data_IF_875494827010
#
_entry.id   IF_875494827010
#
_cell.length_a   1.000
_cell.length_b   1.000
_cell.length_c   1.000
_cell.angle_alpha   90.00
_cell.angle_beta   90.00
_cell.angle_gamma   90.00
#
_symmetry.space_group_name_H-M   'P 1'
#
loop_
_entity.id
_entity.type
_entity.pdbx_description
1 polymer ?
#
# COMPACT_ATOMS: atom_id res chain seq x y z
N UNK A 1 12.38 -22.99 11.57
CA UNK A 1 13.67 -22.55 10.94
C UNK A 1 13.72 -20.51 10.92
N UNK A 2 15.00 -20.43 11.22
CA UNK A 2 15.44 -19.02 11.47
C UNK A 2 15.13 -18.44 10.24
N UNK A 3 14.66 -17.42 9.68
CA UNK A 3 14.76 -16.28 8.50
C UNK A 3 15.80 -15.88 8.75
N UNK A 4 16.47 -15.93 7.06
CA UNK A 4 17.81 -15.19 7.47
C UNK A 4 17.49 -13.67 6.43
N UNK A 5 18.19 -12.71 7.11
CA UNK A 5 18.60 -11.76 6.67
C UNK A 5 19.62 -11.07 6.06
N UNK A 6 19.55 -10.64 4.68
CA UNK A 6 20.70 -9.90 4.72
C UNK A 6 20.35 -8.21 3.80
N UNK A 7 21.20 -7.62 3.70
CA UNK A 7 21.03 -6.38 3.57
C UNK A 7 21.94 -5.85 1.93
N UNK A 8 21.69 -5.65 1.11
CA UNK A 8 22.23 -5.22 -0.25
C UNK A 8 21.88 -3.89 -0.60
N UNK A 9 22.63 -3.29 -1.97
CA UNK A 9 22.58 -1.96 -2.59
C UNK A 9 22.08 -2.43 -4.03
N UNK A 10 20.48 -1.96 -3.91
CA UNK A 10 20.34 -1.60 -5.47
C UNK A 10 19.59 -0.94 -5.48
N UNK A 11 20.24 -0.24 -7.04
CA UNK A 11 19.52 1.25 -7.26
C UNK A 11 19.89 2.06 -6.20
N UNK A 12 21.13 2.30 -5.67
CA UNK A 12 21.47 2.92 -5.02
C UNK A 12 20.76 2.97 -3.71
N UNK A 13 20.10 2.08 -3.24
CA UNK A 13 19.89 1.83 -2.12
C UNK A 13 19.93 0.84 -1.33
N UNK A 14 19.72 0.89 0.02
CA UNK A 14 20.00 -0.11 1.15
C UNK A 14 18.33 -1.28 1.38
N UNK A 15 18.81 -2.54 0.61
CA UNK A 15 17.26 -3.23 1.03
C UNK A 15 17.72 -4.53 1.46
N UNK A 16 17.10 -4.36 2.03
CA UNK A 16 17.06 -5.45 3.67
C UNK A 16 16.21 -6.26 2.79
N UNK A 17 16.70 -7.90 2.63
CA UNK A 17 16.24 -8.78 1.79
C UNK A 17 15.64 -10.04 3.27
N UNK A 18 14.72 -10.49 3.31
CA UNK A 18 14.53 -11.42 4.43
C UNK A 18 13.95 -13.20 3.32
N UNK A 19 14.56 -13.78 4.00
CA UNK A 19 14.29 -15.15 3.15
C UNK A 19 14.84 -15.64 2.55
N UNK A 20 16.15 -15.25 1.82
CA UNK A 20 16.09 -15.48 0.56
C UNK A 20 16.92 -17.25 0.14
N UNK A 21 17.55 -16.96 1.51
CA UNK A 21 18.19 -19.01 1.69
C UNK A 21 17.38 -19.68 1.74
N UNK A 22 16.35 -19.38 1.84
CA UNK A 22 15.21 -20.32 2.05
C UNK A 22 14.40 -20.77 0.72
N UNK A 23 14.85 -20.09 -0.16
CA UNK A 23 14.19 -20.06 -1.32
C UNK A 23 15.21 -21.20 -2.27
N UNK A 24 14.71 -22.45 -2.36
CA UNK A 24 15.24 -23.57 -3.72
C UNK A 24 16.34 -22.86 -4.28
N UNK A 25 17.65 -24.05 -4.49
CA UNK A 25 18.50 -23.48 -5.23
C UNK A 25 18.23 -23.56 -7.02
N UNK A 26 19.01 -22.35 -7.53
CA UNK A 26 18.23 -22.20 -9.19
C UNK A 26 17.94 -23.50 -10.00
N UNK A 27 18.33 -24.48 -9.68
CA UNK A 27 18.84 -26.21 -9.98
C UNK A 27 17.34 -26.80 -9.70
N UNK A 28 16.66 -26.00 -8.76
CA UNK A 28 15.06 -26.29 -8.55
C UNK A 28 14.37 -25.67 -8.75
N UNK A 29 13.85 -24.76 -9.72
CA UNK A 29 13.21 -23.53 -9.90
C UNK A 29 11.65 -23.58 -9.50
N UNK A 30 11.24 -22.98 -8.20
CA UNK A 30 9.95 -22.87 -8.20
C UNK A 30 9.41 -21.24 -8.21
N UNK A 31 8.16 -20.98 -8.32
CA UNK A 31 7.56 -19.64 -8.62
C UNK A 31 7.86 -18.89 -7.41
N UNK A 32 8.48 -17.82 -7.42
CA UNK A 32 8.72 -16.93 -6.10
C UNK A 32 7.98 -15.44 -6.55
N UNK A 33 7.45 -15.80 -5.22
CA UNK A 33 6.67 -14.14 -4.73
C UNK A 33 7.49 -13.45 -3.59
N UNK A 34 7.75 -12.02 -4.02
CA UNK A 34 8.28 -10.56 -3.48
C UNK A 34 6.79 -9.70 -2.85
N UNK A 35 7.41 -10.29 -1.76
CA UNK A 35 6.79 -9.21 -0.53
C UNK A 35 7.69 -7.66 -0.19
N UNK A 36 6.61 -6.85 -0.63
CA UNK A 36 7.16 -5.19 -0.39
C UNK A 36 6.81 -4.78 1.04
N UNK A 37 7.58 -4.49 2.00
CA UNK A 37 7.13 -3.79 3.02
C UNK A 37 7.54 -2.54 3.51
N UNK A 38 6.66 -1.79 3.02
CA UNK A 38 6.22 0.04 3.03
C UNK A 38 6.19 0.32 4.89
N UNK A 39 7.50 0.92 5.29
CA UNK A 39 7.16 1.53 7.12
C UNK A 39 6.56 2.76 7.45
N UNK A 40 6.52 2.60 8.54
CA UNK A 40 5.69 4.62 8.70
C UNK A 40 6.22 5.45 8.99
N UNK A 41 5.69 6.31 9.03
CA UNK A 41 6.44 8.13 8.56
C UNK A 41 7.39 7.89 9.96
N UNK A 42 8.69 8.36 9.64
CA UNK A 42 9.56 9.00 10.97
C UNK A 42 10.44 7.14 11.42
N UNK A 43 9.84 6.10 10.82
CA UNK A 43 10.52 5.06 10.72
C UNK A 43 11.81 4.98 9.38
N UNK A 44 12.27 3.43 9.81
CA UNK A 44 13.10 2.98 8.85
C UNK A 44 12.83 1.70 8.08
N UNK A 45 13.56 0.82 6.72
CA UNK A 45 12.92 -0.51 6.73
C UNK A 45 12.98 -1.17 7.63
N UNK A 46 13.98 -1.26 8.89
CA UNK A 46 14.16 -2.19 10.40
C UNK A 46 13.01 -2.03 10.72
N UNK A 47 11.75 -1.46 11.09
CA UNK A 47 11.13 -1.27 11.51
C UNK A 47 9.73 -2.75 11.17
N UNK A 48 10.04 -2.95 9.77
CA UNK A 48 9.16 -4.32 8.68
C UNK A 48 9.64 -5.57 8.99
N UNK A 49 10.98 -5.38 10.05
CA UNK A 49 11.71 -6.82 10.56
C UNK A 49 10.62 -7.74 10.86
N UNK A 50 10.11 -7.58 11.89
CA UNK A 50 9.05 -8.10 12.64
C UNK A 50 7.87 -8.96 11.95
N UNK A 51 7.24 -8.17 11.08
CA UNK A 51 6.20 -8.92 9.80
C UNK A 51 6.44 -9.18 9.16
N UNK A 52 8.18 -9.18 8.66
CA UNK A 52 8.65 -9.76 7.96
C UNK A 52 8.84 -11.41 8.14
N UNK A 53 9.47 -11.49 9.16
CA UNK A 53 9.31 -12.59 10.02
C UNK A 53 8.35 -13.35 10.43
N UNK A 54 7.41 -12.52 10.70
CA UNK A 54 6.39 -13.75 11.17
C UNK A 54 5.61 -13.97 10.03
N UNK A 55 5.80 -13.53 8.90
CA UNK A 55 5.18 -14.08 7.80
C UNK A 55 5.91 -14.99 7.01
N UNK A 56 7.07 -14.82 6.90
CA UNK A 56 7.73 -15.80 6.18
C UNK A 56 7.96 -17.25 7.25
N UNK A 57 7.57 -16.96 8.82
CA UNK A 57 7.80 -18.07 9.77
C UNK A 57 6.13 -18.83 9.56
N UNK A 58 5.17 -18.01 8.96
CA UNK A 58 3.50 -18.35 8.98
C UNK A 58 3.50 -19.19 7.31
N UNK A 59 4.30 -18.75 6.36
CA UNK A 59 4.60 -19.28 5.31
C UNK A 59 5.10 -20.73 5.27
N UNK A 60 6.22 -20.80 5.65
CA UNK A 60 6.87 -21.64 6.01
C UNK A 60 5.98 -23.01 7.04
N UNK A 61 5.65 -22.63 8.22
CA UNK A 61 4.70 -23.48 8.83
C UNK A 61 3.54 -24.23 8.03
N UNK A 62 3.28 -23.65 7.02
CA UNK A 62 1.71 -23.89 6.37
C UNK A 62 2.35 -24.62 4.97
N UNK A 63 3.30 -24.16 4.43
CA UNK A 63 3.80 -24.69 3.05
C UNK A 63 5.00 -25.74 3.30
N UNK A 64 5.63 -25.49 4.42
CA UNK A 64 7.04 -26.82 4.77
C UNK A 64 7.05 -28.30 3.68
N UNK A 65 5.27 -28.64 3.60
CA UNK A 65 5.11 -30.11 3.66
C UNK A 65 3.80 -30.01 2.87
N UNK A 66 3.58 -29.35 1.91
CA UNK A 66 2.79 -29.49 1.11
C UNK A 66 2.91 -29.20 -0.14
N UNK A 67 1.91 -29.66 -1.33
CA UNK A 67 2.18 -30.29 -2.60
C UNK A 67 2.08 -28.81 -3.34
N UNK A 68 2.12 -27.12 -3.36
CA UNK A 68 2.51 -26.08 -3.93
C UNK A 68 3.94 -25.55 -3.60
N UNK A 69 4.76 -25.60 -4.32
CA UNK A 69 5.76 -25.28 -4.38
C UNK A 69 6.36 -23.89 -4.62
N UNK A 70 5.70 -23.25 -3.84
CA UNK A 70 5.84 -21.34 -4.30
C UNK A 70 7.22 -21.28 -3.09
N UNK A 71 7.77 -20.32 -3.39
CA UNK A 71 8.72 -19.04 -2.37
C UNK A 71 8.42 -17.83 -2.17
N UNK A 72 8.61 -17.55 -1.31
CA UNK A 72 8.13 -16.08 -0.84
C UNK A 72 9.64 -15.47 0.08
N UNK A 73 10.06 -14.28 -0.29
CA UNK A 73 10.79 -13.06 0.33
C UNK A 73 10.16 -12.37 0.67
N UNK A 74 11.09 -11.31 1.55
CA UNK A 74 10.10 -10.18 1.87
C UNK A 74 11.26 -9.15 1.56
N UNK A 75 11.06 -7.75 1.31
CA UNK A 75 11.77 -6.77 1.06
C UNK A 75 11.64 -5.77 1.60
N UNK A 76 12.60 -4.79 2.36
CA UNK A 76 12.12 -3.36 2.69
C UNK A 76 12.91 -2.55 2.49
N UNK A 77 13.05 -1.33 2.28
CA UNK A 77 13.73 -0.14 1.74
C UNK A 77 13.46 1.15 1.88
N UNK A 78 14.49 2.22 2.98
CA UNK A 78 13.85 3.28 3.36
C UNK A 78 13.11 4.20 2.12
N UNK A 79 11.61 4.96 2.82
CA UNK A 79 11.24 5.36 1.12
C UNK A 79 11.61 6.66 1.34
N UNK A 80 11.83 7.69 0.92
CA UNK A 80 12.12 9.51 0.54
C UNK A 80 12.27 9.79 1.72
N UNK A 81 13.27 10.38 2.14
CA UNK A 81 13.36 11.07 3.34
C UNK A 81 13.84 10.61 4.91
N UNK A 82 13.51 9.06 4.82
CA UNK A 82 13.40 8.27 5.82
C UNK A 82 14.40 7.47 5.96
N UNK A 83 14.71 6.79 7.28
CA UNK A 83 16.03 6.22 7.57
C UNK A 83 17.36 6.34 6.92
N UNK A 84 18.09 5.67 6.04
CA UNK A 84 19.18 6.04 6.06
C UNK A 84 19.27 7.22 4.65
N UNK A 85 18.22 7.65 4.03
CA UNK A 85 17.75 8.47 3.07
C UNK A 85 17.39 9.60 3.51
N UNK A 86 17.31 9.81 4.86
CA UNK A 86 17.06 11.14 5.64
C UNK A 86 18.43 12.22 5.14
N UNK A 87 17.24 13.42 4.79
CA UNK A 87 17.96 14.61 4.47
C UNK A 87 17.49 15.76 4.93
N UNK A 88 16.30 15.87 5.89
CA UNK A 88 15.71 17.13 6.15
C UNK A 88 14.63 16.40 7.17
N UNK A 89 14.77 17.44 8.45
CA UNK A 89 13.92 16.60 9.57
C UNK A 89 12.32 17.13 9.38
N UNK A 90 12.81 18.44 9.57
CA UNK A 90 10.89 19.07 9.19
C UNK A 90 10.33 18.81 8.08
N UNK A 91 11.04 18.23 7.00
CA UNK A 91 9.72 17.69 6.14
C UNK A 91 9.08 16.61 6.17
N UNK A 92 9.92 15.91 7.56
CA UNK A 92 8.56 14.66 7.76
C UNK A 92 7.44 14.67 8.72
N UNK A 93 8.34 16.14 9.36
CA UNK A 93 6.85 16.74 10.17
C UNK A 93 5.48 17.33 9.75
N UNK A 94 4.78 17.45 10.59
CA UNK A 94 3.06 18.32 10.48
C UNK A 94 3.71 19.32 10.58
N UNK A 95 2.16 20.50 10.17
CA UNK A 95 1.99 22.13 10.56
C UNK A 95 1.84 22.11 11.57
N UNK A 96 1.89 21.49 12.61
CA UNK A 96 1.56 21.81 14.43
C UNK A 96 2.88 22.02 14.69
N UNK A 97 4.00 20.97 13.61
CA UNK A 97 5.33 20.87 14.05
C UNK A 97 6.47 21.37 13.02
N UNK A 98 5.57 22.86 12.21
CA UNK A 98 6.19 23.76 11.67
C UNK A 98 6.58 23.82 10.12
N UNK A 99 5.96 21.82 9.46
CA UNK A 99 6.18 21.72 8.29
C UNK A 99 4.93 22.62 7.22
N UNK A 100 5.04 24.00 7.02
CA UNK A 100 4.44 24.09 6.08
C UNK A 100 4.16 23.69 4.66
N UNK A 101 5.23 22.77 4.20
CA UNK A 101 4.93 21.95 2.98
C UNK A 101 4.60 20.81 3.37
N UNK A 102 3.75 20.29 4.59
CA UNK A 102 3.36 19.34 4.80
C UNK A 102 3.07 18.45 4.28
N UNK A 103 1.42 18.73 3.21
CA UNK A 103 0.89 17.99 2.34
C UNK A 103 1.61 18.04 1.12
N UNK A 104 2.29 19.23 0.52
CA UNK A 104 3.40 18.52 -0.46
C UNK A 104 4.51 17.29 -0.20
N UNK A 105 5.29 16.99 1.14
CA UNK A 105 6.09 16.52 1.28
C UNK A 105 5.53 15.19 1.67
N UNK A 106 4.59 15.02 2.09
CA UNK A 106 4.23 13.60 2.29
C UNK A 106 3.38 13.28 0.88
N UNK A 107 3.10 14.12 0.26
CA UNK A 107 2.51 13.55 -1.55
C UNK A 107 4.57 13.35 -1.76
N UNK A 108 5.68 13.63 -2.11
CA UNK A 108 6.87 13.08 -2.24
C UNK A 108 6.86 12.07 -1.46
N UNK A 109 6.82 11.54 -0.41
CA UNK A 109 6.93 10.69 0.29
C UNK A 109 6.30 9.52 -0.19
N UNK A 110 4.98 9.84 -0.03
CA UNK A 110 4.03 8.36 -0.27
C UNK A 110 4.50 7.99 -2.29
N UNK A 111 4.39 8.81 -2.91
CA UNK A 111 4.25 8.77 -4.31
C UNK A 111 6.16 8.27 -4.61
N UNK A 112 7.12 9.02 -4.08
CA UNK A 112 8.45 8.74 -3.94
C UNK A 112 8.37 7.31 -3.68
N UNK A 113 7.49 7.05 -2.50
CA UNK A 113 7.65 5.59 -1.84
C UNK A 113 7.48 4.30 -2.68
N UNK A 114 6.18 4.52 -3.77
CA UNK A 114 5.62 3.84 -4.30
C UNK A 114 6.49 3.72 -5.99
N UNK A 115 7.05 4.44 -5.93
CA UNK A 115 7.84 5.25 -7.39
C UNK A 115 9.27 4.07 -7.11
N UNK A 116 9.86 3.99 -6.06
CA UNK A 116 10.87 2.94 -5.58
C UNK A 116 10.91 1.95 -5.81
N UNK A 117 9.92 1.53 -5.21
CA UNK A 117 9.09 0.24 -5.18
C UNK A 117 9.02 -0.76 -6.67
N UNK A 118 8.34 0.61 -7.13
CA UNK A 118 8.29 -0.26 -8.83
C UNK A 118 9.82 -0.27 -9.23
N UNK A 119 10.48 0.92 -9.51
CA UNK A 119 11.82 0.36 -9.63
C UNK A 119 12.44 -0.96 -8.89
N UNK A 120 12.68 -1.34 -8.25
CA UNK A 120 13.62 -1.95 -7.20
C UNK A 120 12.34 -3.39 -7.52
N UNK A 121 11.21 -3.50 -7.89
CA UNK A 121 10.64 -4.56 -8.62
C UNK A 121 11.18 -5.24 -9.98
N UNK A 122 11.71 -3.93 -10.75
CA UNK A 122 12.08 -4.19 -12.02
C UNK A 122 13.46 -4.87 -11.84
N UNK A 123 14.26 -5.12 -10.43
CA UNK A 123 15.82 -5.12 -10.58
C UNK A 123 15.99 -6.19 -9.27
N UNK A 124 14.70 -6.31 -8.70
CA UNK A 124 15.22 -7.57 -7.44
C UNK A 124 15.82 -8.81 -7.99
N UNK A 125 15.07 -9.55 -9.29
CA UNK A 125 15.23 -10.74 -10.06
C UNK A 125 16.98 -10.63 -10.51
N UNK A 126 17.60 -9.82 -11.04
CA UNK A 126 18.81 -9.34 -11.17
C UNK A 126 19.65 -9.62 -9.92
N UNK A 127 19.55 -8.51 -8.94
CA UNK A 127 20.53 -8.62 -7.73
C UNK A 127 20.03 -10.04 -7.11
N UNK A 128 19.64 -10.77 -6.89
CA UNK A 128 19.38 -11.78 -6.44
C UNK A 128 19.05 -12.86 -6.58
N UNK A 129 19.98 -13.22 -8.48
CA UNK A 129 20.10 -14.34 -9.29
C UNK A 129 19.03 -14.78 -9.78
N UNK A 130 17.04 -14.30 -9.03
CA UNK A 130 16.41 -15.07 -9.37
C UNK A 130 15.11 -14.70 -10.23
N UNK A 131 15.57 -13.71 -11.40
CA UNK A 131 15.07 -13.38 -12.23
C UNK A 131 13.93 -14.21 -13.21
N UNK A 132 14.00 -15.15 -13.36
CA UNK A 132 13.02 -16.48 -14.12
C UNK A 132 12.22 -16.89 -12.96
N UNK A 133 11.88 -17.09 -11.54
CA UNK A 133 11.20 -17.57 -10.74
C UNK A 133 10.51 -16.23 -10.18
N UNK A 134 10.95 -15.01 -10.30
CA UNK A 134 9.52 -14.13 -9.68
C UNK A 134 8.40 -13.85 -11.04
N UNK A 135 7.40 -14.65 -10.53
CA UNK A 135 6.36 -14.21 -10.95
C UNK A 135 4.77 -13.34 -10.30
N UNK A 136 5.09 -12.90 -9.21
CA UNK A 136 4.38 -12.47 -8.19
C UNK A 136 4.75 -11.40 -7.35
N UNK A 137 4.20 -9.90 -7.08
CA UNK A 137 4.61 -8.91 -6.31
C UNK A 137 3.05 -8.34 -5.52
N UNK A 138 3.50 -8.87 -4.30
CA UNK A 138 2.52 -8.48 -3.11
C UNK A 138 3.40 -7.63 -2.02
N UNK A 139 2.55 -6.58 -1.51
CA UNK A 139 3.20 -5.18 -0.69
C UNK A 139 2.61 -5.15 0.29
N UNK A 140 2.96 -4.74 1.68
CA UNK A 140 2.21 -4.47 3.18
C UNK A 140 2.79 -3.39 3.39
N UNK A 141 1.68 -2.23 3.71
CA UNK A 141 1.99 -0.71 3.88
C UNK A 141 1.53 0.01 5.35
N UNK A 142 2.61 0.23 6.74
CA UNK A 142 1.63 0.89 7.38
C UNK A 142 1.99 2.07 7.77
N UNK A 143 0.92 2.63 7.88
CA UNK A 143 0.75 4.52 8.17
C UNK A 143 1.17 5.55 6.58
N UNK A 144 2.25 5.66 6.62
CA UNK A 144 3.01 6.40 5.52
C UNK A 144 2.82 5.34 4.45
N UNK A 145 3.56 3.57 4.24
CA UNK A 145 3.36 2.86 3.58
C UNK A 145 2.41 2.07 3.75
N UNK A 146 1.42 2.59 4.35
CA UNK A 146 -0.34 2.09 4.21
C UNK A 146 -0.84 3.18 2.62
N UNK A 147 -0.21 4.17 2.95
CA UNK A 147 -0.79 5.53 1.70
C UNK A 147 -0.20 4.90 0.33
N UNK A 148 1.28 4.57 0.65
CA UNK A 148 1.79 3.97 -0.69
C UNK A 148 1.46 2.52 -0.79
N UNK A 149 1.02 2.31 0.18
CA UNK A 149 0.34 0.79 -0.77
C UNK A 149 -0.74 0.80 -1.20
N UNK A 150 -1.51 1.59 -1.02
CA UNK A 150 -2.78 2.00 -1.62
C UNK A 150 -2.60 2.54 -3.24
N UNK A 151 -1.83 3.84 -3.12
CA UNK A 151 -1.05 4.19 -4.53
C UNK A 151 -0.59 3.19 -5.46
N UNK A 152 0.25 2.41 -4.57
CA UNK A 152 1.01 1.19 -5.84
C UNK A 152 -0.09 0.11 -6.30
N UNK A 153 -1.62 0.10 -5.32
CA UNK A 153 -2.62 -0.85 -6.00
C UNK A 153 -2.60 -0.42 -7.25
N UNK A 154 -3.29 0.93 -7.11
CA UNK A 154 -3.52 1.43 -8.15
C UNK A 154 -3.00 1.70 -9.30
N UNK A 155 -1.66 2.19 -8.81
CA UNK A 155 -0.39 2.43 -10.15
C UNK A 155 0.54 1.62 -10.25
N UNK A 156 0.59 0.36 -9.60
CA UNK A 156 1.65 -0.85 -10.17
C UNK A 156 1.18 -2.07 -10.77
N UNK A 157 1.18 -2.12 -12.30
CA UNK A 157 0.57 -2.98 -13.10
C UNK A 157 1.05 -4.54 -12.46
N UNK A 158 2.59 -4.36 -11.99
CA UNK A 158 3.23 -6.00 -11.38
C UNK A 158 2.38 -6.67 -9.78
N UNK A 159 1.87 -5.26 -9.13
CA UNK A 159 1.17 -5.98 -8.18
C UNK A 159 -0.28 -6.88 -7.99
N UNK A 160 -0.21 -8.16 -7.29
CA UNK A 160 -1.04 -8.69 -7.34
C UNK A 160 -1.95 -8.33 -6.09
N UNK A 161 -1.47 -7.97 -5.20
CA UNK A 161 -2.09 -7.75 -3.85
C UNK A 161 -1.58 -6.91 -3.10
N UNK A 162 -2.35 -6.22 -1.76
CA UNK A 162 -2.15 -5.24 -1.06
C UNK A 162 -2.96 -5.84 0.46
N UNK A 163 -1.65 -4.93 1.54
CA UNK A 163 -2.27 -5.14 2.94
C UNK A 163 -2.25 -3.43 3.40
N UNK A 164 -3.10 -2.65 3.34
CA UNK A 164 -2.65 -1.13 4.36
C UNK A 164 -3.47 -1.47 5.78
N UNK A 165 -2.10 -1.01 6.23
CA UNK A 165 -2.76 -0.74 7.56
C UNK A 165 -2.49 0.62 8.00
N UNK A 166 -3.81 1.51 8.81
CA UNK A 166 -3.58 2.43 9.16
C UNK A 166 -3.47 3.82 7.69
N UNK A 167 -3.50 3.26 6.70
CA UNK A 167 -3.34 4.17 5.53
C UNK A 167 -4.70 4.74 4.79
N UNK A 168 -4.55 5.84 4.33
CA UNK A 168 -6.07 6.21 3.47
C UNK A 168 -6.28 6.21 2.03
N UNK A 169 -7.22 6.12 1.67
CA UNK A 169 -7.58 5.85 -0.21
C UNK A 169 -7.74 7.37 -0.23
N UNK A 170 -8.22 8.48 0.21
CA UNK A 170 -8.67 9.59 0.04
C UNK A 170 -7.55 10.65 0.71
N UNK A 171 -6.28 11.00 -0.11
CA UNK A 171 -5.28 11.75 0.39
C UNK A 171 -5.79 13.60 0.59
N UNK A 172 -6.85 13.90 -0.51
CA UNK A 172 -7.18 15.38 -0.29
C UNK A 172 -8.09 15.35 0.91
N UNK A 173 -8.87 14.40 1.16
CA UNK A 173 -9.66 14.60 2.16
C UNK A 173 -9.14 14.39 3.71
N UNK A 174 -7.53 13.55 3.71
CA UNK A 174 -6.96 13.55 4.88
C UNK A 174 -6.23 14.96 5.14
N UNK A 175 -6.19 15.31 4.10
CA UNK A 175 -4.76 16.83 4.24
C UNK A 175 -6.34 18.07 4.55
N UNK A 176 -7.33 17.99 3.93
CA UNK A 176 -8.02 19.02 4.43
C UNK A 176 -8.47 18.90 5.90
N UNK A 177 -8.54 17.77 6.30
CA UNK A 177 -9.30 17.44 7.74
C UNK A 177 -7.51 17.95 8.47
N UNK A 178 -6.46 17.42 8.56
CA UNK A 178 -5.54 17.87 9.12
C UNK A 178 -5.09 18.99 9.15
N UNK A 179 -5.23 20.00 7.85
CA UNK A 179 -5.34 21.49 7.78
C UNK A 179 -6.34 22.16 9.00
N UNK A 180 -7.17 22.00 9.19
CA UNK A 180 -8.53 22.39 9.86
C UNK A 180 -8.36 22.00 11.17
N UNK A 181 -7.22 21.39 11.69
CA UNK A 181 -6.85 20.75 13.17
C UNK A 181 -5.60 21.57 13.39
N UNK A 182 -4.85 22.48 12.27
CA UNK A 182 -3.62 22.68 12.47
C UNK A 182 -3.95 24.54 13.51
N UNK A 183 -2.96 25.25 13.71
CA UNK A 183 -2.97 26.48 14.10
C UNK A 183 -2.96 26.85 12.91
N UNK A 184 -2.58 26.66 11.44
CA UNK A 184 -2.33 27.89 10.55
C UNK A 184 -3.79 28.34 9.89
N UNK A 185 -3.34 29.48 8.92
CA UNK A 185 -4.82 30.53 9.13
C UNK A 185 -5.76 29.27 7.76
N UNK A 186 -6.79 29.25 7.75
CA UNK A 186 -7.39 28.26 6.87
C UNK A 186 -7.65 29.26 5.49
N UNK A 187 -7.27 28.86 4.14
CA UNK A 187 -7.34 29.69 3.16
C UNK A 187 -8.63 29.17 2.31
N UNK A 188 -9.29 29.84 1.94
CA UNK A 188 -10.51 29.52 1.02
C UNK A 188 -10.35 30.21 -0.27
N UNK A 189 -10.15 29.24 -1.39
CA UNK A 189 -10.06 27.69 -1.28
C UNK A 189 -9.29 27.13 -0.83
N UNK A 190 -9.30 25.95 0.23
CA UNK A 190 -8.05 25.35 0.89
C UNK A 190 -7.50 25.14 -0.44
N UNK A 191 -8.02 23.66 -1.45
CA UNK A 191 -6.96 23.30 -2.15
C UNK A 191 -7.13 24.66 -3.63
N UNK A 192 -5.63 24.48 -4.19
CA UNK A 192 -4.89 25.90 -5.18
C UNK A 192 -4.31 26.85 -3.48
N UNK A 193 -4.19 26.72 -2.65
CA UNK A 193 -3.78 27.99 -1.87
C UNK A 193 -1.70 27.19 -1.47
N UNK A 194 -1.20 27.80 -0.93
CA UNK A 194 0.21 27.86 -0.48
C UNK A 194 0.21 26.90 -0.11
N UNK A 195 -0.49 25.99 1.20
CA UNK A 195 -0.85 24.58 2.20
C UNK A 195 -0.50 23.79 1.16
N UNK A 196 -1.82 23.80 -0.20
CA UNK A 196 -1.84 22.67 -0.68
C UNK A 196 -2.43 23.46 -2.42
N UNK A 197 -1.20 23.76 -2.97
CA UNK A 197 -1.09 23.87 -4.08
C UNK A 197 -1.79 23.71 -5.79
N UNK A 198 -2.16 23.77 -6.48
CA UNK A 198 -2.81 23.42 -8.02
C UNK A 198 -1.73 22.45 -8.71
N UNK A 199 -0.37 22.39 -8.27
CA UNK A 199 0.17 21.52 -9.21
C UNK A 199 0.21 20.33 -8.48
N UNK A 200 0.29 20.11 -6.81
CA UNK A 200 0.16 19.28 -6.13
C UNK A 200 -1.21 18.79 -6.23
N UNK A 201 -2.85 19.32 -6.12
CA UNK A 201 -3.68 18.29 -6.78
C UNK A 201 -3.71 17.54 -8.24
N UNK A 202 -2.98 18.42 -8.95
CA UNK A 202 -3.07 17.66 -10.50
C UNK A 202 -1.76 16.47 -10.02
N UNK A 203 -1.34 16.63 -9.78
CA UNK A 203 -0.12 15.05 -8.97
C UNK A 203 -1.36 14.18 -8.54
N UNK A 204 -2.15 14.36 -7.74
CA UNK A 204 -2.79 13.41 -6.51
C UNK A 204 -3.85 12.95 -7.40
N UNK A 205 -4.61 13.82 -8.57
CA UNK A 205 -5.22 13.23 -9.37
C UNK A 205 -4.59 12.10 -10.22
N UNK A 206 -3.44 12.25 -10.76
CA UNK A 206 -2.73 10.94 -10.99
C UNK A 206 -2.14 9.53 -10.56
N UNK A 207 -2.39 9.54 -9.13
CA UNK A 207 -2.13 8.78 -8.03
C UNK A 207 -2.96 8.12 -6.77
N UNK A 208 -3.72 8.82 -6.24
CA UNK A 208 -4.46 8.38 -5.28
C UNK A 208 -5.78 8.26 -5.78
N UNK A 209 -6.55 6.78 -5.08
CA UNK A 209 -7.04 6.06 -5.34
C UNK A 209 -8.70 6.90 -5.71
N UNK A 210 -8.96 7.41 -4.71
CA UNK A 210 -9.96 8.62 -5.13
C UNK A 210 -10.20 9.48 -5.59
N UNK A 211 -9.05 10.16 -6.09
CA UNK A 211 -9.26 11.41 -6.69
C UNK A 211 -8.55 10.73 -8.74
N UNK A 212 -8.14 9.79 -8.91
CA UNK A 212 -8.19 8.83 -9.73
C UNK A 212 -9.60 8.25 -10.32
N UNK A 213 -10.51 8.20 -9.16
CA UNK A 213 -11.99 7.68 -9.80
C UNK A 213 -13.01 8.87 -9.70
N UNK A 214 -12.81 9.69 -8.79
CA UNK A 214 -13.85 11.09 -8.55
C UNK A 214 -13.55 12.49 -8.80
N UNK A 215 -12.12 12.37 -9.27
CA UNK A 215 -11.58 13.44 -9.31
C UNK A 215 -11.18 14.20 -7.88
N UNK A 216 -9.98 14.89 -7.99
CA UNK A 216 -9.27 15.50 -7.50
C UNK A 216 -9.69 16.67 -6.24
N UNK A 217 -10.70 16.33 -5.55
CA UNK A 217 -11.88 17.47 -5.22
C UNK A 217 -11.85 17.09 -3.75
N UNK A 218 -12.14 18.18 -2.89
CA UNK A 218 -12.81 18.00 -1.66
C UNK A 218 -13.93 17.24 -1.08
N UNK A 219 -14.29 17.00 -2.24
CA UNK A 219 -16.11 16.48 -2.22
C UNK A 219 -16.07 15.12 -1.65
N UNK A 220 -16.63 14.17 -1.13
CA UNK A 220 -16.36 12.37 -0.86
C UNK A 220 -17.13 11.77 -1.94
N UNK A 221 -16.77 10.67 -2.63
CA UNK A 221 -17.69 10.04 -3.89
C UNK A 221 -19.38 9.82 -2.93
N UNK A 222 -19.83 9.43 -4.19
CA UNK A 222 -21.61 9.58 -3.88
C UNK A 222 -21.59 8.26 -2.95
N UNK A 223 -22.98 8.31 -2.43
CA UNK A 223 -23.19 7.04 -1.57
C UNK A 223 -23.70 5.82 -2.45
N UNK A 224 -23.02 4.91 -2.34
CA UNK A 224 -24.14 3.58 -3.10
C UNK A 224 -25.39 3.70 -3.07
N UNK A 225 -26.86 2.74 -3.72
CA UNK A 225 -25.75 2.82 -5.32
C UNK A 225 -25.62 3.79 -5.67
N UNK A 226 -24.80 3.88 -7.13
CA UNK A 226 -24.59 4.38 -7.74
C UNK A 226 -25.46 4.35 -9.50
N UNK A 227 -25.32 5.49 -9.95
CA UNK A 227 -26.46 5.54 -11.19
C UNK A 227 -25.53 4.60 -12.24
N UNK A 228 -26.16 3.69 -13.04
CA UNK A 228 -25.78 2.83 -14.11
C UNK A 228 -24.79 3.27 -15.03
N UNK A 229 -24.67 4.88 -15.37
CA UNK A 229 -24.10 5.37 -16.85
C UNK A 229 -22.39 5.95 -15.50
N UNK A 230 -22.65 5.85 -14.10
CA UNK A 230 -21.56 6.45 -13.48
C UNK A 230 -20.81 4.89 -13.03
N UNK A 231 -21.77 3.63 -12.94
CA UNK A 231 -20.87 2.38 -12.17
C UNK A 231 -20.24 1.66 -14.17
N UNK A 232 -20.87 2.10 -14.84
CA UNK A 232 -20.13 2.07 -16.09
C UNK A 232 -18.47 2.60 -16.48
N UNK A 233 -18.55 4.10 -16.48
CA UNK A 233 -17.25 4.95 -16.49
C UNK A 233 -16.48 4.40 -15.16
N UNK A 234 -17.26 3.73 -14.18
CA UNK A 234 -15.80 3.67 -13.19
C UNK A 234 -15.50 2.34 -13.06
N UNK A 235 -16.25 0.77 -13.97
CA UNK A 235 -15.72 -0.25 -14.50
C UNK A 235 -14.63 -0.16 -15.43
N UNK A 236 -14.57 0.77 -16.24
CA UNK A 236 -13.14 1.08 -17.22
C UNK A 236 -11.90 1.38 -16.59
N UNK A 237 -12.09 1.96 -15.48
CA UNK A 237 -11.59 2.48 -14.54
C UNK A 237 -10.86 1.24 -13.53
N UNK A 238 -11.88 0.42 -12.97
CA UNK A 238 -10.82 -0.22 -12.24
C UNK A 238 -10.65 -1.54 -12.70
N UNK A 239 -11.37 -2.09 -14.38
CA UNK A 239 -10.48 -2.64 -14.99
C UNK A 239 -8.63 -2.27 -15.11
N UNK A 240 -8.13 -0.77 -15.92
CA UNK A 240 -7.31 -0.37 -15.95
C UNK A 240 -6.32 -1.09 -14.69
N UNK A 241 -6.85 -0.82 -13.53
CA UNK A 241 -6.35 -0.26 -12.27
C UNK A 241 -5.95 -1.55 -11.27
N UNK A 242 -7.14 -2.60 -10.95
CA UNK A 242 -7.50 -3.61 -10.06
C UNK A 242 -8.26 -4.61 -10.37
N UNK A 243 -8.46 -4.70 -11.67
CA UNK A 243 -8.88 -5.97 -11.84
C UNK A 243 -7.95 -7.20 -11.07
N UNK A 244 -8.53 -8.39 -10.96
CA UNK A 244 -8.39 -9.30 -10.62
C UNK A 244 -7.38 -9.22 -9.03
N UNK A 245 -7.05 -7.80 -8.51
CA UNK A 245 -6.18 -7.91 -7.64
C UNK A 245 -6.64 -8.22 -6.38
N UNK A 246 -6.01 -8.04 -5.10
CA UNK A 246 -6.83 -8.29 -3.85
C UNK A 246 -6.53 -7.13 -2.83
N UNK A 247 -7.00 -6.74 -2.24
CA UNK A 247 -6.48 -6.31 -1.00
C UNK A 247 -7.45 -6.31 0.31
N UNK A 248 -6.23 -6.44 1.73
CA UNK A 248 -6.95 -6.21 2.74
C UNK A 248 -6.39 -4.89 3.61
N UNK A 249 -7.68 -3.82 4.13
CA UNK A 249 -7.66 -3.16 4.76
C UNK A 249 -7.88 -2.93 5.68
N UNK A 250 -6.63 -2.24 7.28
CA UNK A 250 -6.89 -2.54 8.45
C UNK A 250 -6.60 -1.33 9.13
N UNK A 251 -8.36 -0.81 9.36
CA UNK A 251 -7.89 0.85 10.23
C UNK A 251 -8.49 0.75 11.82
N UNK A 252 -7.74 1.12 12.68
CA UNK A 252 -7.98 1.67 13.95
C UNK A 252 -9.65 2.46 14.04
N UNK A 253 -10.24 2.14 14.80
CA UNK A 253 -11.66 2.49 15.08
C UNK A 253 -11.52 3.81 15.69
N UNK A 254 -10.98 3.85 16.43
CA UNK A 254 -9.97 5.50 17.20
C UNK A 254 -9.11 6.21 16.93
N UNK A 255 -9.12 5.40 15.68
CA UNK A 255 -7.40 6.43 14.70
C UNK A 255 -8.06 7.43 14.57
N UNK A 256 -7.39 8.98 15.38
CA UNK A 256 -7.52 10.43 15.00
C UNK A 256 -6.52 10.82 14.11
N UNK A 257 -4.95 9.87 13.78
CA UNK A 257 -4.74 10.59 12.61
C UNK A 257 -4.58 10.32 11.42
N UNK A 258 -5.33 8.94 10.81
CA UNK A 258 -6.12 8.76 9.99
C UNK A 258 -7.10 8.27 9.71
N UNK A 259 -8.14 8.78 10.34
CA UNK A 259 -9.29 8.38 10.47
C UNK A 259 -10.33 7.39 9.45
N UNK A 260 -10.88 6.54 9.73
CA UNK A 260 -11.81 5.96 8.72
C UNK A 260 -12.50 6.00 8.00
N UNK A 261 -13.01 6.92 8.53
CA UNK A 261 -13.98 7.78 8.15
C UNK A 261 -13.57 8.81 6.53
N UNK A 262 -12.78 8.99 6.42
CA UNK A 262 -11.48 9.70 5.77
C UNK A 262 -11.74 9.01 4.07
N UNK A 263 -11.48 7.39 4.45
CA UNK A 263 -11.63 6.25 3.26
C UNK A 263 -12.98 5.77 3.06
N UNK A 264 -13.56 5.72 4.26
CA UNK A 264 -15.22 5.21 4.34
C UNK A 264 -15.69 5.10 3.06
N UNK A 265 -16.00 6.54 2.12
CA UNK A 265 -16.68 6.58 1.45
C UNK A 265 -16.90 6.43 0.01
N UNK A 266 -15.18 6.07 0.01
CA UNK A 266 -14.77 5.40 -1.55
C UNK A 266 -14.80 3.90 -1.05
N UNK A 267 -14.57 3.74 0.19
CA UNK A 267 -14.52 2.14 0.25
C UNK A 267 -16.21 1.33 0.33
N UNK A 268 -16.84 2.17 0.51
CA UNK A 268 -18.44 2.10 0.72
C UNK A 268 -18.86 1.88 -1.16
N UNK A 269 -18.35 2.43 -1.91
CA UNK A 269 -18.52 2.57 -3.48
C UNK A 269 -17.75 1.01 -4.06
N UNK A 270 -16.84 0.71 -3.11
CA UNK A 270 -15.83 -0.68 -4.13
C UNK A 270 -16.52 -1.47 -3.25
N UNK A 271 -16.84 -1.29 -1.96
CA UNK A 271 -17.79 -2.86 -1.41
C UNK A 271 -19.00 -3.11 -2.17
N UNK A 272 -19.69 -1.75 -2.39
CA UNK A 272 -20.50 -2.27 -3.37
C UNK A 272 -20.63 -2.86 -4.76
N UNK A 273 -19.51 -2.33 -5.78
CA UNK A 273 -18.95 -2.69 -6.98
C UNK A 273 -18.58 -4.64 -6.94
N UNK A 274 -17.93 -5.01 -5.57
CA UNK A 274 -17.52 -6.04 -5.86
C UNK A 274 -17.94 -7.47 -4.73
N UNK A 275 -19.29 -6.70 -4.36
CA UNK A 275 -20.29 -7.28 -3.35
C UNK A 275 -20.89 -8.91 -4.21
N UNK A 276 -21.20 -9.97 -3.67
CA UNK A 276 -21.70 -10.98 -4.38
C UNK A 276 -23.03 -10.22 -5.43
N UNK A 277 -23.00 -10.41 -6.39
CA UNK A 277 -24.35 -9.48 -7.56
C UNK A 277 -23.97 -8.14 -8.09
N UNK A 278 -22.99 -8.11 -7.47
CA UNK A 278 -22.28 -6.29 -7.43
C UNK A 278 -21.97 -6.22 -8.83
N UNK A 279 -21.94 -4.58 -9.38
CA UNK A 279 -21.48 -4.10 -10.64
C UNK A 279 -20.59 -4.51 -10.99
N UNK A 280 -19.65 -4.83 -10.43
CA UNK A 280 -18.03 -4.94 -10.67
C UNK A 280 -17.41 -6.62 -10.23
N UNK A 281 -18.69 -7.59 -9.53
CA UNK A 281 -18.26 -8.70 -9.64
C UNK A 281 -17.15 -9.62 -10.68
N UNK A 282 -17.20 -9.43 -11.52
CA UNK A 282 -16.59 -10.07 -12.71
C UNK A 282 -15.03 -9.63 -12.82
N UNK A 283 -15.18 -8.39 -12.22
CA UNK A 283 -13.82 -7.82 -11.95
C UNK A 283 -12.70 -8.64 -11.44
N UNK A 284 -13.11 -9.53 -10.11
CA UNK A 284 -11.96 -10.59 -9.57
C UNK A 284 -11.50 -9.63 -8.31
N UNK A 285 -11.87 -8.19 -8.40
CA UNK A 285 -11.51 -7.45 -7.73
C UNK A 285 -11.47 -7.79 -5.89
N UNK A 286 -10.78 -7.98 -5.48
CA UNK A 286 -11.07 -8.78 -4.31
C UNK A 286 -10.82 -7.44 -2.70
N UNK A 287 -11.84 -6.91 -2.02
CA UNK A 287 -12.03 -5.94 -1.14
C UNK A 287 -11.90 -6.72 0.17
N UNK A 288 -11.53 -6.92 1.32
CA UNK A 288 -11.74 -7.34 2.60
C UNK A 288 -11.57 -6.02 3.22
N UNK A 289 -12.13 -5.19 3.92
CA UNK A 289 -12.34 -3.85 4.58
C UNK A 289 -12.41 -4.73 6.59
N UNK A 290 -11.20 -4.06 6.93
CA UNK A 290 -11.42 -4.30 8.26
C UNK A 290 -11.32 -2.76 9.47
N UNK A 291 -12.05 -2.76 10.45
CA UNK A 291 -12.28 -1.67 11.35
C UNK A 291 -11.71 -2.42 12.71
N UNK A 292 -11.08 -1.88 13.08
CA UNK A 292 -10.19 -2.87 14.73
C UNK A 292 -11.13 -1.72 15.86
N UNK A 293 -12.25 -2.14 16.28
CA UNK A 293 -12.99 -1.48 17.76
C UNK A 293 -12.17 -1.07 18.74
N UNK A 294 -11.79 0.21 19.21
CA UNK A 294 -10.80 0.68 20.53
C UNK A 294 -9.39 0.83 19.87
N UNK A 295 -8.82 0.59 18.77
CA UNK A 295 -7.27 0.61 18.10
C UNK A 295 -7.27 2.22 17.47
N UNK A 296 -6.24 2.89 18.11
CA UNK A 296 -6.03 3.99 17.32
C UNK A 296 -5.09 3.98 16.07
N UNK A 297 -4.29 4.59 16.19
CA UNK A 297 -3.06 4.58 15.04
C UNK A 297 -2.20 3.58 15.31
N UNK A 298 -2.35 2.72 14.93
CA UNK A 298 -1.10 1.85 15.49
C UNK A 298 -1.42 0.31 14.50
N UNK A 299 -0.34 -0.27 14.76
CA UNK A 299 -0.58 -2.38 13.34
C UNK A 299 -0.72 -2.76 14.83
N UNK A 300 -2.17 -2.97 15.28
CA UNK A 300 -2.38 -3.68 16.70
C UNK A 300 -1.91 -5.68 15.94
N UNK A 301 -2.24 -5.86 17.32
CA UNK A 301 -1.44 -7.25 17.09
C UNK A 301 -2.90 -8.35 16.39
N UNK A 302 -4.07 -7.86 16.08
CA UNK A 302 -5.12 -8.64 15.34
C UNK A 302 -5.01 -8.32 14.28
N UNK A 303 -4.72 -6.44 14.13
CA UNK A 303 -4.45 -6.62 12.38
C UNK A 303 -2.95 -7.25 11.98
N UNK A 304 -1.72 -7.63 12.80
CA UNK A 304 -0.88 -8.36 12.32
C UNK A 304 -1.45 -9.92 11.94
N UNK A 305 -1.80 -10.18 12.99
CA UNK A 305 -2.42 -11.76 12.66
C UNK A 305 -3.21 -11.94 11.05
N UNK A 306 -4.44 -10.96 11.59
CA UNK A 306 -5.11 -10.66 9.91
C UNK A 306 -3.78 -10.65 8.12
N UNK A 307 -3.27 -9.80 8.84
CA UNK A 307 -2.69 -9.45 7.44
C UNK A 307 -1.53 -10.64 7.28
N UNK A 308 -0.54 -11.22 8.38
CA UNK A 308 0.04 -12.34 7.98
C UNK A 308 -1.16 -13.36 7.27
N UNK A 309 -1.94 -13.77 7.77
CA UNK A 309 -2.79 -14.69 6.97
C UNK A 309 -3.76 -14.07 6.04
N UNK A 310 -3.99 -13.03 5.62
CA UNK A 310 -4.18 -13.03 4.32
C UNK A 310 -2.98 -13.37 3.28
N UNK A 311 -1.67 -12.42 3.58
CA UNK A 311 -0.77 -12.71 2.93
C UNK A 311 0.10 -14.16 2.78
N UNK A 312 -0.21 -14.86 3.38
CA UNK A 312 0.00 -16.20 3.27
C UNK A 312 -0.94 -17.00 2.63
N UNK A 313 -2.18 -16.60 2.75
CA UNK A 313 -3.46 -17.17 1.64
C UNK A 313 -3.38 -16.65 0.15
N UNK A 314 -2.69 -15.17 -0.10
CA UNK A 314 -3.05 -14.64 -1.63
C UNK A 314 -1.62 -15.27 -2.44
N UNK A 315 -0.19 -15.21 -1.60
CA UNK A 315 0.65 -15.82 -1.93
C UNK A 315 0.36 -17.40 -2.49
N UNK A 316 -0.46 -18.15 -1.40
CA UNK A 316 -0.32 -19.52 -2.09
C UNK A 316 -1.58 -19.72 -3.07
N UNK A 317 -2.49 -18.64 -3.61
CA UNK A 317 -3.17 -18.41 -4.65
C UNK A 317 -2.60 -18.33 -6.00
N UNK A 318 -1.38 -17.41 -5.77
CA UNK A 318 -0.51 -16.99 -6.65
C UNK A 318 -0.92 -16.04 -7.41
N UNK A 319 -0.27 -14.92 -8.33
CA UNK A 319 -0.02 -14.24 -9.17
C UNK A 319 -2.14 -14.02 -9.48
N UNK A 320 -2.68 -13.37 -10.07
CA UNK A 320 -3.63 -12.83 -10.77
C UNK A 320 -3.40 -13.15 -12.31
N UNK A 321 -4.57 -13.84 -12.50
CA UNK A 321 -4.88 -13.90 -14.50
C UNK A 321 -4.77 -12.43 -14.33
N UNK A 322 -3.26 -12.03 -15.58
CA UNK A 322 -3.46 -10.96 -16.72
C UNK A 322 -4.44 -11.01 -17.60
N UNK A 323 -4.56 -11.92 -17.93
CA UNK A 323 -5.05 -12.46 -19.51
C UNK A 323 -3.96 -12.78 -20.09
N UNK A 324 -3.81 -13.42 -21.36
CA UNK A 324 -2.77 -13.51 -22.34
C UNK A 324 -2.76 -12.21 -23.27
#
# INVERSE_FOLDING_TARGET
MPVSKETITMAGLLVDIYGLDQVPPPSRPCPLTCLWLLHPRLRSRSSMQDIAERTLAAWHQTYQYGARRRSLIALAFDMPNHGSRKVCETSNLDWEEGNLSHARDMVNAVGGGAATMSLLMGLVGFYTGRYAEIDAHVCLGWSLGGHTAWWSLFGEPRLDGAVVVVGCADYISLMTERHKESPLPTPSPFLGSVYFPSDLVTEIQKVDPKARLFGATAAPPPSPPLPASEQGRLRDLLDAKVRGKKVLVCSGGDDKLVPYARSAPLLAVLKDAVRPGGWYEDGGFVLEDRVYEGVGHKFSEDMVRDSVKFLVRIVSEGPRNRGA
#
